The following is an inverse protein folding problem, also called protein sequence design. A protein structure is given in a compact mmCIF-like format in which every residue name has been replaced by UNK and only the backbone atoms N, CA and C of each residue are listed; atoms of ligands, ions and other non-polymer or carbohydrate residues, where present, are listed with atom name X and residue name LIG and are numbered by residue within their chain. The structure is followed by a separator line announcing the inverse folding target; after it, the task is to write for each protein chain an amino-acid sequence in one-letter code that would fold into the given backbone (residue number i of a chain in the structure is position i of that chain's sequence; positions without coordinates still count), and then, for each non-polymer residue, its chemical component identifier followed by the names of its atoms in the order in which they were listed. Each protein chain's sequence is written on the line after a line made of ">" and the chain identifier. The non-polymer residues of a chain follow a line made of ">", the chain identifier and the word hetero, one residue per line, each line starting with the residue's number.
data_IF_964562799783
#
_entry.id   IF_964562799783
#
_cell.length_a   1.000
_cell.length_b   1.000
_cell.length_c   1.000
_cell.angle_alpha   90.00
_cell.angle_beta   90.00
_cell.angle_gamma   90.00
#
_symmetry.space_group_name_H-M   'P 1'
#
loop_
_entity.id
_entity.type
_entity.pdbx_description
1 polymer ?
#
# COMPACT_ATOMS: atom_id res chain seq x y z
N UNK A 1 37.78 -19.89 -2.48
CA UNK A 1 36.87 -18.51 -1.51
C UNK A 1 35.21 -19.14 -1.82
N UNK A 2 34.46 -19.47 -1.04
CA UNK A 2 33.12 -19.76 -1.15
C UNK A 2 32.23 -18.83 -0.96
N UNK A 3 31.37 -18.22 -2.16
CA UNK A 3 30.80 -17.23 -2.62
C UNK A 3 29.44 -17.93 -1.59
N UNK A 4 28.91 -17.42 -0.58
CA UNK A 4 27.67 -17.64 0.40
C UNK A 4 26.79 -17.26 -0.86
N UNK A 5 25.69 -18.06 -1.17
CA UNK A 5 24.28 -17.49 -1.73
C UNK A 5 23.86 -16.51 -0.59
N UNK A 6 23.89 -15.63 -0.76
CA UNK A 6 22.92 -14.72 0.14
C UNK A 6 21.76 -14.93 0.14
N UNK A 7 20.51 -14.89 0.90
CA UNK A 7 19.60 -15.55 1.17
C UNK A 7 19.06 -14.31 0.15
N UNK A 8 17.86 -14.40 -0.87
CA UNK A 8 17.05 -13.41 -1.37
C UNK A 8 16.18 -13.12 -0.97
N UNK A 9 16.57 -11.82 -0.19
CA UNK A 9 15.63 -11.26 1.02
C UNK A 9 13.73 -10.98 0.11
N UNK A 10 13.03 -11.25 1.10
CA UNK A 10 11.80 -11.69 0.61
C UNK A 10 11.49 -9.92 0.61
N UNK A 11 11.13 -9.79 -1.17
CA UNK A 11 10.38 -8.08 -1.45
C UNK A 11 9.16 -7.77 -0.08
N UNK A 12 9.71 -7.13 1.01
CA UNK A 12 8.15 -6.69 1.56
C UNK A 12 7.79 -5.35 0.59
N UNK A 13 6.16 -5.18 0.74
CA UNK A 13 5.56 -4.30 0.06
C UNK A 13 5.96 -3.34 0.82
N UNK A 14 5.96 -1.98 0.21
CA UNK A 14 6.51 -0.45 0.83
C UNK A 14 7.00 -0.62 2.50
N UNK A 15 8.36 -0.88 2.49
CA UNK A 15 8.82 -0.99 3.87
C UNK A 15 8.10 -0.08 4.91
N UNK A 16 8.06 -1.31 5.79
CA UNK A 16 7.13 -0.56 6.80
C UNK A 16 6.74 1.03 7.39
N UNK A 17 8.15 1.52 6.97
CA UNK A 17 8.61 3.19 7.40
C UNK A 17 7.54 3.62 6.46
N UNK A 18 7.43 3.28 5.11
CA UNK A 18 5.88 3.68 4.50
C UNK A 18 4.90 3.72 4.79
N UNK A 19 4.51 2.52 4.97
CA UNK A 19 3.45 2.00 5.32
C UNK A 19 2.97 2.71 6.85
N UNK A 20 3.37 2.72 7.70
CA UNK A 20 3.77 4.02 8.99
C UNK A 20 2.77 5.27 8.20
N UNK A 21 3.82 5.67 7.62
CA UNK A 21 3.56 6.71 6.93
C UNK A 21 2.34 7.31 6.91
N UNK A 22 2.05 6.37 5.67
CA UNK A 22 0.91 6.69 5.38
C UNK A 22 -0.67 6.65 5.94
N UNK A 23 -0.62 5.68 7.25
CA UNK A 23 -1.51 5.61 8.24
C UNK A 23 -1.39 6.34 8.98
N UNK A 24 -0.01 6.90 9.47
CA UNK A 24 -0.54 8.41 10.56
C UNK A 24 -0.75 9.44 9.77
N UNK A 25 -0.10 10.01 8.57
CA UNK A 25 -0.21 11.17 7.67
C UNK A 25 -1.85 10.85 7.90
N UNK A 26 -2.62 9.76 7.15
CA UNK A 26 -4.00 9.77 6.89
C UNK A 26 -5.07 9.98 8.60
N UNK A 27 -4.15 9.41 9.20
CA UNK A 27 -4.67 9.75 10.87
C UNK A 27 -4.68 11.06 10.87
N UNK A 28 -4.01 11.29 11.11
CA UNK A 28 -3.71 13.32 11.37
C UNK A 28 -4.49 13.90 10.76
N UNK A 29 -5.11 13.46 9.04
CA UNK A 29 -5.67 14.49 8.75
C UNK A 29 -7.54 13.98 8.62
N UNK A 30 -7.76 13.18 9.64
CA UNK A 30 -9.35 12.90 9.53
C UNK A 30 -9.92 13.95 9.95
N UNK A 31 -11.40 14.60 9.34
CA UNK A 31 -12.24 15.16 9.12
C UNK A 31 -12.51 15.23 10.87
N UNK A 32 -13.71 16.44 11.35
CA UNK A 32 -14.33 16.80 12.32
C UNK A 32 -15.54 15.68 12.45
N UNK A 33 -15.66 14.83 13.44
CA UNK A 33 -16.08 13.63 13.98
C UNK A 33 -15.82 12.26 13.67
N UNK A 34 -14.99 12.57 12.84
CA UNK A 34 -13.65 11.15 13.03
C UNK A 34 -12.15 11.57 13.99
N UNK A 35 -11.88 12.72 13.90
CA UNK A 35 -10.21 13.21 14.16
C UNK A 35 -10.13 13.11 15.71
N UNK A 36 -10.96 12.83 16.81
CA UNK A 36 -10.38 12.42 17.81
C UNK A 36 -10.67 10.99 17.67
N UNK A 37 -11.08 10.19 17.49
CA UNK A 37 -11.10 8.56 17.38
C UNK A 37 -9.54 8.36 17.17
N UNK A 38 -9.05 8.61 15.31
CA UNK A 38 -8.11 8.83 14.77
C UNK A 38 -7.01 8.86 15.30
N UNK A 39 -6.70 10.20 15.77
CA UNK A 39 -6.08 10.45 16.77
C UNK A 39 -5.61 9.98 17.85
N UNK A 40 -6.17 9.55 18.58
CA UNK A 40 -6.63 8.49 19.72
C UNK A 40 -5.42 6.94 19.39
N UNK A 41 -6.17 7.07 18.41
CA UNK A 41 -6.05 5.34 17.65
C UNK A 41 -4.22 4.89 16.96
N UNK A 42 -4.04 6.70 16.81
CA UNK A 42 -2.88 6.42 15.77
C UNK A 42 -1.53 5.63 15.99
N UNK A 43 -1.23 5.57 17.03
CA UNK A 43 -0.05 4.63 17.14
C UNK A 43 -0.67 2.89 17.20
N UNK A 44 -2.01 2.80 17.17
CA UNK A 44 -2.19 1.72 16.73
C UNK A 44 -2.80 1.04 15.10
N UNK A 45 -3.04 1.96 14.88
CA UNK A 45 -3.04 2.02 13.56
C UNK A 45 -1.73 1.85 12.70
N UNK A 46 -1.00 2.51 12.84
CA UNK A 46 0.67 2.48 12.62
C UNK A 46 0.76 1.31 12.78
N UNK A 47 0.66 0.57 14.00
CA UNK A 47 1.54 -0.69 13.89
C UNK A 47 0.33 -1.78 13.16
N UNK A 48 -0.80 -1.60 13.15
CA UNK A 48 -1.72 -2.55 12.28
C UNK A 48 -0.93 -2.55 11.04
N UNK A 49 -0.80 -1.37 10.49
CA UNK A 49 -0.34 -1.13 8.77
C UNK A 49 0.44 -1.70 8.71
N UNK A 50 1.65 -2.57 9.27
CA UNK A 50 2.33 -3.62 8.91
C UNK A 50 2.76 -5.06 9.17
N UNK A 51 0.92 -5.34 9.69
CA UNK A 51 0.46 -6.53 9.93
C UNK A 51 0.34 -7.34 9.04
N UNK A 52 -0.27 -7.02 7.60
CA UNK A 52 0.05 -8.09 6.39
C UNK A 52 1.07 -8.15 6.25
N UNK A 53 2.25 -7.82 6.10
CA UNK A 53 3.59 -7.94 5.95
C UNK A 53 4.43 -8.77 6.88
N UNK A 54 4.06 -8.64 8.11
CA UNK A 54 4.59 -9.53 9.43
C UNK A 54 3.13 -10.18 9.91
N UNK A 55 2.65 -9.81 10.83
CA UNK A 55 1.88 -10.80 11.07
C UNK A 55 0.92 -11.88 10.20
N UNK A 56 0.10 -11.34 9.48
CA UNK A 56 -0.61 -12.28 8.51
C UNK A 56 0.33 -13.36 7.64
N UNK A 57 1.27 -12.27 7.04
CA UNK A 57 2.50 -13.25 5.59
C UNK A 57 2.86 -14.69 7.12
N UNK A 58 2.72 -13.99 7.93
CA UNK A 58 4.13 -15.35 8.81
C UNK A 58 2.18 -16.71 9.38
N UNK A 59 1.15 -16.29 8.89
CA UNK A 59 0.35 -17.07 9.06
C UNK A 59 -0.14 -18.29 8.08
N UNK A 60 -0.34 -17.24 6.55
CA UNK A 60 -0.31 -18.25 5.51
C UNK A 60 0.25 -17.09 4.15
N UNK A 61 1.76 -17.56 4.23
CA UNK A 61 2.59 -16.89 3.27
C UNK A 61 1.88 -16.80 2.00
N UNK A 62 1.49 -18.07 1.29
CA UNK A 62 1.47 -18.17 -0.35
C UNK A 62 0.25 -17.45 -0.50
N UNK A 63 -0.92 -17.34 0.43
CA UNK A 63 -2.06 -16.62 0.40
C UNK A 63 -2.03 -14.87 0.09
N UNK A 64 -1.39 -14.46 1.37
CA UNK A 64 -1.22 -12.95 2.05
C UNK A 64 -0.11 -12.44 0.83
N UNK A 65 0.80 -13.69 0.34
CA UNK A 65 2.13 -12.67 -0.76
C UNK A 65 1.12 -11.97 -1.70
N UNK A 66 0.16 -13.18 -2.23
CA UNK A 66 -0.64 -12.47 -3.04
C UNK A 66 -1.72 -11.27 -3.29
N UNK A 67 -1.96 -10.34 -2.04
CA UNK A 67 -2.79 -9.77 -1.84
C UNK A 67 -2.21 -8.18 -1.68
N UNK A 68 -0.72 -8.06 -1.79
CA UNK A 68 -0.21 -7.11 -2.09
C UNK A 68 -0.04 -6.75 -3.36
N UNK A 69 -0.13 -7.07 -4.50
CA UNK A 69 0.34 -6.90 -5.73
C UNK A 69 -0.47 -7.16 -6.71
N UNK A 70 -0.47 -6.71 -8.00
CA UNK A 70 -1.60 -7.25 -8.82
C UNK A 70 -0.31 -6.80 -10.40
N UNK A 71 -0.24 -7.75 -11.21
CA UNK A 71 0.28 -7.75 -12.12
C UNK A 71 -0.28 -7.84 -13.64
N UNK A 72 -0.60 -6.67 -13.53
CA UNK A 72 -1.57 -5.99 -14.83
C UNK A 72 -1.09 -6.98 -16.57
N UNK A 73 -0.04 -6.68 -16.45
CA UNK A 73 0.58 -7.31 -18.10
C UNK A 73 0.71 -8.98 -17.82
N UNK A 74 0.77 -9.70 -16.73
CA UNK A 74 -0.01 -11.09 -16.66
C UNK A 74 -1.01 -11.55 -17.18
N UNK A 75 -2.31 -10.41 -16.74
CA UNK A 75 -3.33 -10.50 -17.12
C UNK A 75 -3.72 -9.97 -18.26
N UNK A 76 -3.38 -8.26 -19.08
CA UNK A 76 -3.94 -8.36 -19.73
C UNK A 76 -2.66 -7.31 -20.65
N UNK A 77 -3.32 -6.52 -21.72
CA UNK A 77 -1.84 -4.95 -21.76
C UNK A 77 -2.76 -4.03 -21.88
N UNK A 78 -1.47 -2.71 -22.06
CA UNK A 78 -1.61 -1.63 -21.84
C UNK A 78 -2.81 -1.32 -22.93
N UNK A 79 -3.61 -0.63 -22.77
CA UNK A 79 -4.13 0.02 -21.51
C UNK A 79 -5.04 -0.12 -20.94
N UNK A 80 -4.98 -1.64 -20.77
CA UNK A 80 -5.71 -2.74 -19.83
C UNK A 80 -7.51 -2.00 -20.12
N UNK A 81 -7.83 -1.85 -21.37
CA UNK A 81 -9.54 -1.57 -21.33
C UNK A 81 -10.51 -2.90 -21.17
N UNK A 82 -9.33 -4.12 -21.16
CA UNK A 82 -10.32 -5.41 -21.24
C UNK A 82 -10.24 -5.74 -19.81
N UNK A 83 -9.36 -5.16 -19.03
CA UNK A 83 -9.67 -6.11 -17.56
C UNK A 83 -10.78 -5.81 -16.94
N UNK A 84 -11.20 -6.89 -16.17
CA UNK A 84 -12.28 -7.24 -15.56
C UNK A 84 -12.41 -6.42 -14.35
N UNK A 85 -12.70 -5.76 -14.06
CA UNK A 85 -12.23 -4.68 -12.24
C UNK A 85 -13.47 -6.00 -11.14
N UNK A 86 -14.06 -6.71 -11.41
CA UNK A 86 -14.56 -7.85 -10.82
C UNK A 86 -14.07 -9.23 -10.60
N UNK A 87 -13.77 -9.72 -9.92
CA UNK A 87 -13.08 -10.56 -9.18
C UNK A 87 -13.46 -12.07 -9.64
N UNK A 88 -14.86 -12.34 -9.86
CA UNK A 88 -15.56 -13.50 -10.25
C UNK A 88 -15.71 -13.22 -12.05
N UNK A 89 -15.47 -12.28 -12.28
CA UNK A 89 -15.47 -12.21 -14.09
C UNK A 89 -14.09 -11.99 -14.12
N UNK A 90 -12.88 -11.62 -13.85
CA UNK A 90 -11.90 -11.64 -13.98
C UNK A 90 -11.63 -13.49 -13.81
N UNK A 91 -11.62 -14.46 -12.61
CA UNK A 91 -11.64 -15.66 -12.46
C UNK A 91 -12.14 -16.88 -14.15
N UNK A 92 -13.59 -15.97 -14.24
CA UNK A 92 -14.22 -16.78 -15.18
C UNK A 92 -13.31 -16.67 -16.71
N UNK A 93 -12.74 -15.20 -16.77
CA UNK A 93 -11.84 -14.80 -18.15
C UNK A 93 -11.10 -15.74 -18.13
N UNK A 94 -9.62 -15.45 -17.09
CA UNK A 94 -8.53 -16.13 -17.41
C UNK A 94 -8.12 -17.23 -16.41
N UNK A 95 -9.07 -17.71 -15.61
CA UNK A 95 -8.74 -18.90 -14.68
C UNK A 95 -8.07 -18.69 -13.58
N UNK A 96 -8.07 -19.58 -12.36
CA UNK A 96 -8.10 -19.40 -11.19
C UNK A 96 -6.75 -19.24 -11.10
N UNK A 97 -5.76 -20.18 -11.64
CA UNK A 97 -4.44 -20.31 -11.40
C UNK A 97 -3.91 -18.95 -12.20
N UNK A 98 -4.25 -18.33 -12.87
CA UNK A 98 -3.49 -17.19 -13.29
C UNK A 98 -4.01 -15.73 -13.01
N UNK A 99 -5.32 -16.11 -12.61
CA UNK A 99 -5.72 -14.62 -11.47
C UNK A 99 -4.74 -14.70 -10.06
N UNK A 100 -4.32 -15.58 -9.94
CA UNK A 100 -4.04 -15.95 -8.13
C UNK A 100 -2.13 -15.80 -8.75
N UNK A 101 -2.17 -16.44 -9.36
CA UNK A 101 -0.56 -16.13 -10.07
C UNK A 101 0.02 -14.31 -10.15
N UNK A 102 -1.42 -13.39 -10.67
CA UNK A 102 -0.72 -12.16 -11.07
C UNK A 102 -1.26 -11.70 -9.37
N UNK A 103 -1.77 -12.04 -8.91
CA UNK A 103 -1.95 -11.21 -7.39
C UNK A 103 -3.30 -10.80 -7.59
N UNK A 104 -4.20 -10.30 -6.30
CA UNK A 104 -4.96 -9.66 -6.29
C UNK A 104 -5.47 -8.69 -5.10
N UNK A 105 -4.75 -7.91 -4.79
CA UNK A 105 -4.50 -6.28 -4.66
C UNK A 105 -5.85 -5.42 -4.60
N UNK A 106 -6.33 -5.36 -5.92
CA UNK A 106 -7.40 -4.21 -5.59
C UNK A 106 -8.43 -4.92 -5.56
N UNK A 107 -8.91 -6.45 -4.79
CA UNK A 107 -9.90 -6.89 -4.32
C UNK A 107 -9.84 -7.08 -3.00
N UNK A 108 -8.92 -7.72 -2.67
CA UNK A 108 -8.33 -7.49 -0.82
C UNK A 108 -8.52 -5.78 -0.32
N UNK A 109 -8.35 -4.64 -1.10
CA UNK A 109 -8.43 -3.80 -0.82
C UNK A 109 -10.28 -3.54 -0.64
N UNK A 110 -11.11 -4.29 -1.89
CA UNK A 110 -12.73 -4.07 -1.45
C UNK A 110 -13.02 -4.90 -0.14
N UNK A 111 -12.24 -6.25 0.04
CA UNK A 111 -12.78 -7.10 1.25
C UNK A 111 -12.44 -6.06 2.33
N UNK A 112 -11.42 -5.87 2.54
CA UNK A 112 -11.08 -4.62 3.46
C UNK A 112 -11.70 -3.48 3.74
N UNK A 113 -12.40 -2.85 3.11
CA UNK A 113 -13.09 -1.80 3.13
C UNK A 113 -14.73 -2.16 3.45
N UNK A 114 -14.93 -3.08 2.76
CA UNK A 114 -16.21 -4.12 3.60
C UNK A 114 -16.30 -4.56 5.09
N UNK A 115 -15.25 -4.96 5.27
CA UNK A 115 -15.01 -5.12 6.59
C UNK A 115 -14.85 -3.97 8.03
N UNK A 116 -14.03 -2.93 7.42
CA UNK A 116 -14.35 -1.63 7.86
C UNK A 116 -15.19 -1.07 8.06
N UNK A 117 -16.40 -1.15 7.36
CA UNK A 117 -17.61 -0.72 7.14
C UNK A 117 -18.78 -1.38 8.22
N UNK A 118 -18.35 -3.12 7.77
CA UNK A 118 -18.89 -3.50 9.08
C UNK A 118 -18.75 -3.11 10.53
N UNK A 119 -17.19 -3.30 10.71
CA UNK A 119 -17.17 -2.71 11.88
C UNK A 119 -17.34 -1.28 12.51
N UNK A 120 -17.77 -0.85 12.04
CA UNK A 120 -18.12 0.83 11.82
C UNK A 120 -19.59 0.73 12.51
N UNK A 121 -20.55 -0.36 11.75
CA UNK A 121 -21.96 -0.60 11.71
C UNK A 121 -22.10 -1.28 12.91
N UNK A 122 -21.04 -1.97 13.39
CA UNK A 122 -20.99 -2.81 14.50
C UNK A 122 -20.45 -2.22 15.78
N UNK A 123 -20.17 -0.80 15.50
CA UNK A 123 -19.36 -0.31 16.93
C UNK A 123 -18.17 -1.23 17.19
N UNK A 124 -17.37 -1.85 16.91
CA UNK A 124 -16.33 -2.53 16.83
C UNK A 124 -15.49 -1.58 16.43
N UNK A 125 -14.88 -1.09 17.99
CA UNK A 125 -13.84 -0.11 17.38
C UNK A 125 -12.91 -0.28 17.51
N UNK A 126 -12.30 -1.74 18.01
CA UNK A 126 -11.19 -2.48 17.85
C UNK A 126 -10.61 -3.19 16.56
N UNK A 127 -12.06 -3.42 15.77
CA UNK A 127 -11.66 -3.84 14.34
C UNK A 127 -11.88 -2.84 13.51
N UNK A 128 -12.17 -1.36 14.09
CA UNK A 128 -12.04 -0.37 12.85
C UNK A 128 -10.72 0.05 13.06
N UNK A 129 -9.99 0.28 14.34
CA UNK A 129 -8.48 0.27 14.52
C UNK A 129 -7.35 -0.59 13.59
N UNK A 130 -7.99 -1.98 13.74
CA UNK A 130 -7.31 -2.96 13.19
C UNK A 130 -7.43 -2.76 11.31
N UNK A 131 -8.47 -2.67 11.22
CA UNK A 131 -9.51 -2.86 9.80
C UNK A 131 -8.91 -1.07 8.66
N UNK A 132 -8.54 -0.33 9.65
CA UNK A 132 -7.91 1.03 9.15
C UNK A 132 -6.77 0.57 8.77
N UNK A 133 -6.00 0.74 9.44
CA UNK A 133 -4.11 -0.02 9.38
C UNK A 133 -3.88 -0.98 8.26
N UNK A 134 -4.91 -2.21 8.78
CA UNK A 134 -5.00 -3.10 6.85
C UNK A 134 -5.40 -2.44 5.76
N UNK A 135 -6.08 -1.65 5.65
CA UNK A 135 -6.76 -0.60 4.64
C UNK A 135 -5.78 0.21 3.81
N UNK A 136 -5.10 1.00 4.85
CA UNK A 136 -3.64 1.67 4.42
C UNK A 136 -2.67 0.88 4.21
N UNK A 137 -2.34 -0.36 4.43
CA UNK A 137 -1.46 -0.90 3.91
C UNK A 137 -1.76 -1.25 2.82
N UNK A 138 -2.70 -1.97 1.82
CA UNK A 138 -2.70 -2.55 0.79
C UNK A 138 -3.23 -1.08 -0.17
N UNK A 139 -3.71 0.05 0.90
CA UNK A 139 -4.11 1.06 -0.65
C UNK A 139 -2.70 1.84 -0.97
N UNK A 140 -1.58 1.64 0.56
CA UNK A 140 -0.06 1.97 -0.13
C UNK A 140 0.22 0.94 -1.07
N UNK A 141 0.14 -0.32 -1.21
CA UNK A 141 0.20 -1.07 -2.13
C UNK A 141 0.43 -1.03 -3.44
N UNK A 142 -1.29 -0.68 -3.79
CA UNK A 142 -1.68 0.01 -4.87
C UNK A 142 -1.33 1.37 -5.96
N UNK A 143 -0.33 2.12 -4.81
CA UNK A 143 0.56 3.16 -5.34
C UNK A 143 1.68 3.37 -5.50
N UNK A 144 2.26 1.63 -4.98
CA UNK A 144 3.62 1.74 -5.55
C UNK A 144 3.77 0.83 -7.02
N UNK A 145 4.66 1.64 -7.65
CA UNK A 145 4.32 0.97 -9.19
C UNK A 145 5.10 -0.82 -9.54
N UNK A 146 5.91 -0.99 -8.69
CA UNK A 146 6.70 -2.43 -8.96
C UNK A 146 5.85 -3.33 -8.23
N UNK A 147 4.28 -2.86 -7.51
CA UNK A 147 3.66 -3.82 -7.25
C UNK A 147 2.45 -4.11 -8.03
N UNK A 148 2.41 -3.38 -9.42
CA UNK A 148 1.36 -3.61 -10.69
C UNK A 148 2.14 -4.06 -11.65
N UNK A 149 3.43 -4.75 -11.77
CA UNK A 149 3.93 -5.12 -12.95
C UNK A 149 4.60 -6.73 -12.82
N UNK A 150 4.24 -7.77 -13.28
CA UNK A 150 5.56 -8.84 -13.42
C UNK A 150 7.03 -8.50 -13.26
N UNK A 151 7.37 -7.82 -13.40
CA UNK A 151 9.10 -7.39 -14.01
C UNK A 151 9.15 -6.31 -11.91
N UNK A 152 8.40 -6.84 -11.23
CA UNK A 152 8.71 -6.58 -9.93
C UNK A 152 9.88 -5.48 -9.35
N UNK A 153 10.69 -6.90 -9.81
CA UNK A 153 12.10 -6.38 -8.72
C UNK A 153 13.23 -5.93 -10.48
N UNK A 154 12.77 -5.56 -11.06
CA UNK A 154 13.58 -5.21 -12.41
C UNK A 154 14.45 -6.93 -12.90
N UNK A 155 13.99 -7.85 -12.94
CA UNK A 155 14.68 -8.84 -13.08
C UNK A 155 14.33 -9.82 -15.16
N UNK A 156 13.53 -8.63 -15.92
CA UNK A 156 13.12 -8.88 -16.86
C UNK A 156 14.16 -7.39 -17.62
N UNK A 157 14.82 -6.30 -17.08
CA UNK A 157 15.40 -5.65 -17.23
C UNK A 157 16.28 -5.00 -16.91
N UNK A 158 17.47 -6.08 -16.24
CA UNK A 158 18.41 -5.37 -15.35
C UNK A 158 18.86 -4.68 -14.36
N UNK A 159 17.57 -4.93 -13.44
CA UNK A 159 17.35 -3.95 -12.38
C UNK A 159 17.30 -4.27 -11.30
N UNK A 160 17.69 -5.73 -10.90
CA UNK A 160 17.66 -6.75 -9.93
C UNK A 160 17.94 -5.74 -8.60
N UNK A 161 16.99 -6.03 -7.68
CA UNK A 161 16.70 -5.33 -6.35
C UNK A 161 16.16 -4.08 -6.18
N UNK A 162 15.73 -3.62 -7.64
CA UNK A 162 15.04 -1.78 -7.76
C UNK A 162 14.01 -1.79 -6.84
N UNK A 163 13.18 -3.11 -6.20
CA UNK A 163 12.12 -2.57 -5.69
C UNK A 163 12.79 -2.40 -4.38
N UNK A 164 13.56 -3.31 -3.34
CA UNK A 164 13.47 -3.09 -2.21
C UNK A 164 14.33 -1.37 -2.06
N UNK A 165 15.12 -1.19 -2.97
CA UNK A 165 15.77 -0.04 -3.20
C UNK A 165 14.62 1.04 -2.82
N UNK A 166 13.78 0.78 -4.37
CA UNK A 166 12.96 2.42 -4.44
C UNK A 166 11.92 2.21 -3.47
N UNK A 167 11.16 1.41 -2.45
CA UNK A 167 10.14 1.04 -1.07
C UNK A 167 10.53 1.36 -0.07
N UNK A 168 11.79 0.70 0.31
CA UNK A 168 12.08 0.47 1.54
C UNK A 168 13.68 1.30 1.76
N UNK A 169 14.71 1.27 0.94
CA UNK A 169 15.64 1.47 1.27
C UNK A 169 15.95 3.47 1.39
N UNK A 170 15.47 4.27 0.08
CA UNK A 170 15.57 4.98 -0.23
C UNK A 170 14.54 6.12 0.71
N UNK A 171 13.54 4.98 1.31
CA UNK A 171 12.28 6.19 2.06
C UNK A 171 12.73 5.95 3.32
N UNK A 172 13.78 4.97 3.96
CA UNK A 172 14.04 4.60 5.33
C UNK A 172 14.63 5.66 5.42
N UNK A 173 16.02 5.60 4.32
CA UNK A 173 17.15 7.04 4.73
C UNK A 173 16.35 8.33 4.56
N UNK A 174 15.33 8.84 4.14
CA UNK A 174 14.39 9.83 3.57
C UNK A 174 13.56 9.96 4.66
N UNK A 175 13.45 9.19 5.52
CA UNK A 175 11.83 9.01 6.81
C UNK A 175 11.72 10.11 6.69
N UNK A 176 12.27 11.40 7.54
CA UNK A 176 11.88 12.55 8.03
C UNK A 176 11.29 13.08 6.93
N UNK A 177 11.96 13.30 5.68
CA UNK A 177 11.57 14.62 4.82
C UNK A 177 9.83 13.71 4.48
N UNK A 178 10.23 12.12 4.25
CA UNK A 178 8.85 11.69 3.33
C UNK A 178 7.87 11.82 3.84
N UNK A 179 7.82 11.97 5.92
CA UNK A 179 6.50 12.06 6.73
C UNK A 179 6.03 13.09 6.63
N UNK A 180 7.20 14.53 6.25
CA UNK A 180 6.94 15.55 6.11
C UNK A 180 6.11 16.15 5.05
N UNK A 181 6.35 15.72 4.02
CA UNK A 181 6.01 16.07 2.57
C UNK A 181 5.04 15.22 2.08
N UNK A 182 4.71 14.00 2.84
CA UNK A 182 2.99 13.22 2.19
C UNK A 182 2.09 13.58 2.96
N UNK A 183 2.33 14.11 4.48
CA UNK A 183 1.39 14.84 5.10
C UNK A 183 0.23 15.53 4.15
N UNK A 184 -1.35 15.61 4.75
CA UNK A 184 -2.12 16.18 3.72
C UNK A 184 -2.29 17.75 4.25
N UNK A 185 -2.40 18.64 3.16
CA UNK A 185 -2.75 20.14 3.72
C UNK A 185 -4.06 19.91 4.66
N UNK A 186 -3.50 20.86 5.53
CA UNK A 186 -4.82 21.74 6.45
C UNK A 186 -6.46 21.73 6.02
N UNK A 187 -6.55 21.70 4.45
CA UNK A 187 -7.44 22.38 3.82
C UNK A 187 -8.44 20.96 2.87
N UNK A 188 -7.60 19.73 3.20
CA UNK A 188 -7.85 18.96 2.54
C UNK A 188 -9.51 18.08 3.58
N UNK A 189 -10.42 17.81 2.30
CA UNK A 189 -11.27 17.36 2.96
C UNK A 189 -11.31 16.18 2.40
N UNK A 190 -12.07 14.86 2.86
CA UNK A 190 -12.47 13.65 1.93
C UNK A 190 -13.32 13.76 1.77
N UNK A 191 -13.54 12.75 0.33
CA UNK A 191 -14.92 12.44 -0.25
C UNK A 191 -15.15 11.11 -0.35
N UNK A 192 -16.55 10.89 -0.44
CA UNK A 192 -17.03 9.47 -0.40
C UNK A 192 -16.75 8.97 -2.12
N UNK A 193 -16.51 8.01 -1.58
CA UNK A 193 -15.73 7.27 -3.28
C UNK A 193 -16.84 6.32 -3.53
N UNK A 194 -17.69 6.82 -4.09
CA UNK A 194 -18.95 6.27 -4.86
C UNK A 194 -18.51 4.80 -5.34
N UNK A 195 -17.83 4.40 -6.55
CA UNK A 195 -17.21 3.65 -7.05
C UNK A 195 -15.75 3.06 -6.74
N UNK A 196 -15.71 2.51 -5.46
CA UNK A 196 -14.46 2.35 -4.85
C UNK A 196 -13.48 1.07 -5.93
N UNK A 197 -14.15 0.05 -6.58
CA UNK A 197 -13.50 -0.54 -6.74
C UNK A 197 -13.00 -0.05 -8.35
N UNK A 198 -13.56 0.51 -9.12
CA UNK A 198 -13.00 1.14 -10.24
C UNK A 198 -11.91 2.37 -10.15
N UNK A 199 -12.23 2.77 -8.83
CA UNK A 199 -11.49 4.00 -8.87
C UNK A 199 -9.92 3.43 -8.40
N UNK A 200 -9.61 2.37 -7.51
CA UNK A 200 -8.81 1.42 -6.98
C UNK A 200 -7.59 0.99 -8.87
N UNK A 201 -8.97 0.43 -9.14
CA UNK A 201 -8.35 -0.18 -10.48
C UNK A 201 -7.60 1.17 -11.73
N UNK A 202 -8.32 1.85 -11.19
CA UNK A 202 -7.87 3.31 -12.15
C UNK A 202 -6.75 3.83 -11.29
N UNK A 203 -6.06 4.00 -10.10
CA UNK A 203 -5.23 4.32 -9.15
C UNK A 203 -3.63 3.12 -9.82
N UNK A 204 -4.45 1.71 -9.55
CA UNK A 204 -3.50 0.74 -9.82
C UNK A 204 -2.43 0.82 -11.68
N UNK A 205 -3.67 0.85 -12.61
CA UNK A 205 -3.24 1.11 -14.03
C UNK A 205 -2.48 2.72 -13.95
N UNK A 206 -2.75 3.71 -13.04
CA UNK A 206 -2.02 4.75 -12.88
C UNK A 206 -0.53 4.89 -12.66
N UNK A 207 -0.59 3.55 -11.63
CA UNK A 207 0.61 3.33 -10.66
C UNK A 207 1.89 2.65 -12.09
N UNK A 208 0.95 1.49 -12.81
CA UNK A 208 1.68 1.00 -13.83
C UNK A 208 2.36 1.72 -14.69
N UNK A 209 1.58 2.75 -15.20
CA UNK A 209 2.85 3.67 -15.87
C UNK A 209 3.27 4.18 -15.93
N UNK A 210 3.78 4.23 -14.03
CA UNK A 210 5.54 4.93 -13.89
C UNK A 210 6.31 3.72 -13.77
N UNK A 211 6.36 2.68 -13.85
CA UNK A 211 7.24 1.14 -13.38
C UNK A 211 8.33 1.95 -14.79
N UNK A 212 8.24 2.05 -15.82
CA UNK A 212 9.48 2.21 -16.69
C UNK A 212 10.26 3.83 -16.11
N UNK A 213 9.81 4.67 -15.59
CA UNK A 213 10.66 6.12 -14.58
C UNK A 213 11.19 4.91 -14.04
N UNK A 214 10.36 4.19 -12.99
CA UNK A 214 11.31 3.55 -11.87
C UNK A 214 12.90 2.71 -12.41
N UNK A 215 12.34 2.19 -13.25
CA UNK A 215 13.24 1.36 -13.92
C UNK A 215 14.72 2.12 -14.01
N UNK A 216 14.11 3.07 -15.35
CA UNK A 216 15.15 4.31 -15.73
C UNK A 216 16.16 4.92 -15.09
N UNK A 217 15.48 5.16 -13.48
CA UNK A 217 16.12 5.65 -12.31
C UNK A 217 17.26 4.85 -11.57
N UNK A 218 16.95 3.57 -11.44
CA UNK A 218 17.97 2.73 -11.28
C UNK A 218 19.06 2.72 -12.56
N UNK A 219 18.32 2.26 -13.86
CA UNK A 219 19.62 2.22 -14.54
C UNK A 219 20.60 3.52 -14.75
N UNK A 220 20.26 4.52 -14.51
CA UNK A 220 21.28 5.50 -14.31
C UNK A 220 21.53 5.21 -12.91
N UNK A 221 20.85 6.19 -11.92
CA UNK A 221 21.96 5.88 -10.98
C UNK A 221 23.00 4.96 -10.72
N UNK A 222 22.95 3.49 -11.02
CA UNK A 222 24.08 2.42 -10.92
C UNK A 222 25.03 2.70 -11.90
N UNK A 223 24.67 3.43 -13.20
CA UNK A 223 25.45 4.36 -14.13
C UNK A 223 26.70 5.29 -13.78
N UNK A 224 25.97 6.11 -12.53
CA UNK A 224 26.39 7.41 -12.07
C UNK A 224 27.17 6.64 -10.78
N UNK A 225 27.15 5.83 -10.13
CA UNK A 225 27.92 4.80 -9.11
C UNK A 225 29.10 4.57 -9.91
N UNK A 226 28.79 3.95 -10.70
CA UNK A 226 30.29 3.31 -11.59
C UNK A 226 31.25 3.92 -12.40
N UNK A 227 30.66 5.22 -12.49
CA UNK A 227 31.83 6.66 -12.96
C UNK A 227 32.38 7.53 -11.34
N UNK A 228 32.04 6.76 -9.99
CA UNK A 228 32.37 7.51 -8.80
C UNK A 228 32.00 8.84 -8.75
N UNK A 229 30.63 9.32 -9.48
CA UNK A 229 30.25 10.49 -9.29
C UNK A 229 29.15 10.48 -7.91
N UNK A 230 27.99 9.53 -7.86
CA UNK A 230 27.26 10.06 -6.73
C UNK A 230 26.68 9.02 -5.94
N UNK A 231 26.60 8.54 -4.47
CA UNK A 231 26.02 7.63 -3.14
C UNK A 231 24.41 6.98 -4.91
N UNK A 232 24.14 5.82 -4.87
CA UNK A 232 23.05 5.51 -5.49
C UNK A 232 21.81 5.89 -4.76
N UNK A 233 21.93 5.96 -3.88
CA UNK A 233 20.27 6.19 -2.93
C UNK A 233 20.20 7.98 -3.53
N UNK A 234 21.25 8.24 -3.14
CA UNK A 234 21.17 9.96 -3.85
C UNK A 234 20.43 10.20 -5.13
N UNK A 235 21.27 9.30 -6.21
CA UNK A 235 20.73 9.73 -7.14
C UNK A 235 19.16 9.02 -7.47
N UNK A 236 18.93 8.01 -7.09
CA UNK A 236 17.42 7.37 -7.05
C UNK A 236 16.97 8.64 -6.12
N UNK A 237 17.13 8.94 -5.23
CA UNK A 237 16.22 10.39 -4.49
C UNK A 237 15.98 11.45 -5.36
N UNK A 238 16.92 11.53 -6.02
CA UNK A 238 17.31 12.87 -6.97
C UNK A 238 15.94 13.14 -8.49
N UNK A 239 15.98 11.68 -9.20
CA UNK A 239 15.62 11.19 -10.24
C UNK A 239 13.93 10.64 -9.64
N UNK A 240 13.88 10.09 -8.69
CA UNK A 240 12.57 9.43 -8.41
C UNK A 240 11.85 9.60 -7.26
N UNK A 241 12.51 10.83 -6.15
CA UNK A 241 12.12 10.83 -4.89
C UNK A 241 10.28 11.70 -5.00
N UNK A 242 10.08 12.47 -6.22
CA UNK A 242 9.13 13.31 -6.57
C UNK A 242 8.32 12.29 -6.34
N UNK A 243 8.81 11.20 -7.49
CA UNK A 243 7.17 10.40 -8.05
C UNK A 243 7.06 9.58 -6.41
N UNK A 244 8.27 8.68 -6.03
CA UNK A 244 7.92 8.13 -4.59
C UNK A 244 7.13 9.41 -3.60
N UNK A 245 7.29 10.26 -3.20
CA UNK A 245 6.38 11.34 -2.63
C UNK A 245 5.07 11.29 -3.02
N UNK A 246 4.81 12.02 -4.25
CA UNK A 246 3.35 11.68 -5.02
C UNK A 246 2.59 10.46 -4.28
N UNK A 247 3.21 9.65 -5.05
CA UNK A 247 2.62 8.33 -5.04
C UNK A 247 1.72 7.86 -3.07
N UNK A 248 3.02 8.14 -2.33
CA UNK A 248 2.29 8.46 -0.53
C UNK A 248 1.70 9.19 -0.43
N UNK A 249 1.86 10.64 -0.96
CA UNK A 249 0.86 11.63 -0.86
C UNK A 249 -0.41 11.02 -1.36
N UNK A 250 -0.51 10.28 -2.67
CA UNK A 250 -2.26 10.11 -2.88
C UNK A 250 -2.38 8.66 -2.37
N UNK A 251 -1.65 8.10 -1.78
CA UNK A 251 -1.75 6.64 -1.41
C UNK A 251 -2.52 7.30 -0.04
N UNK A 252 -2.03 8.27 0.81
CA UNK A 252 -2.63 8.63 2.27
C UNK A 252 -3.79 9.69 1.99
N UNK A 253 -4.34 10.24 1.12
CA UNK A 253 -5.48 10.97 0.60
C UNK A 253 -6.27 9.81 0.54
N UNK A 254 -6.57 9.02 -0.64
CA UNK A 254 -6.78 7.83 -0.90
C UNK A 254 -7.45 6.61 0.30
N UNK A 255 -6.19 6.22 1.16
CA UNK A 255 -6.60 5.85 2.58
C UNK A 255 -7.70 6.77 3.45
N UNK A 256 -7.75 7.94 3.85
CA UNK A 256 -8.43 8.74 4.30
C UNK A 256 -9.59 8.61 3.48
N UNK A 257 -9.95 9.10 1.78
CA UNK A 257 -11.26 8.56 1.56
C UNK A 257 -12.29 7.72 1.58
N UNK A 258 -11.27 6.05 1.99
CA UNK A 258 -11.93 5.11 2.29
C UNK A 258 -11.83 4.95 3.57
N UNK A 259 -11.68 5.65 4.23
CA UNK A 259 -11.91 5.38 5.63
C UNK A 259 -13.23 6.29 6.39
N UNK A 260 -13.34 7.18 5.49
CA UNK A 260 -14.50 8.19 5.11
C UNK A 260 -15.34 7.47 4.58
N UNK A 261 -15.51 6.96 3.48
CA UNK A 261 -16.46 6.31 2.92
C UNK A 261 -16.99 5.20 3.84
N UNK A 262 -15.79 4.30 4.76
CA UNK A 262 -16.69 2.78 5.24
C UNK A 262 -17.72 3.84 6.27
N UNK A 263 -17.21 5.08 6.94
CA UNK A 263 -17.91 5.52 8.34
C UNK A 263 -18.75 6.02 7.49
N UNK A 264 -19.07 6.70 6.42
CA UNK A 264 -20.03 7.30 6.01
C UNK A 264 -21.25 6.22 5.62
N UNK A 265 -21.29 5.21 4.65
CA UNK A 265 -21.61 4.25 4.41
C UNK A 265 -22.58 3.24 5.93
N UNK A 266 -21.76 3.20 6.63
CA UNK A 266 -21.56 2.72 8.28
C UNK A 266 -23.27 3.64 8.76
N UNK A 267 -23.71 4.73 8.33
CA UNK A 267 -24.45 5.51 8.69
C UNK A 267 -23.92 6.63 9.49
N UNK A 268 -22.46 6.92 9.53
CA UNK A 268 -21.98 8.14 10.28
C UNK A 268 -21.93 7.47 12.23
N UNK A 269 -21.90 6.59 12.61
CA UNK A 269 -21.50 6.44 14.09
C UNK A 269 -20.49 6.89 14.84
N UNK A 270 -21.50 7.96 16.16
CA UNK A 270 -20.29 8.57 16.83
C UNK A 270 -19.33 7.85 17.27
N UNK A 271 -18.17 8.26 16.92
CA UNK A 271 -17.30 7.69 17.17
C UNK A 271 -16.49 7.95 18.75
N UNK A 272 -16.32 7.08 19.59
CA UNK A 272 -15.76 7.53 20.85
C UNK A 272 -14.41 8.39 20.74
N UNK A 273 -14.18 9.02 22.00
CA UNK A 273 -12.73 10.04 21.72
C UNK A 273 -11.94 9.44 22.37
N UNK A 274 -11.94 8.15 22.95
CA UNK A 274 -11.01 6.96 23.21
C UNK A 274 -11.19 6.15 23.03
N UNK A 275 -10.03 5.17 22.28
CA UNK A 275 -10.07 3.95 22.21
C UNK A 275 -10.04 3.08 23.21
N UNK A 276 -10.64 1.82 23.02
CA UNK A 276 -11.21 1.15 24.29
C UNK A 276 -9.49 0.73 23.90
N UNK A 277 -8.93 0.07 25.01
CA UNK A 277 -7.63 -0.93 24.90
C UNK A 277 -8.16 -2.71 23.98
N UNK A 278 -7.03 -2.93 23.30
CA UNK A 278 -7.22 -4.18 23.07
C UNK A 278 -7.76 -5.20 23.70
N UNK A 279 -8.92 -5.64 23.33
CA UNK A 279 -9.67 -7.07 23.90
C UNK A 279 -8.70 -8.22 24.32
N UNK A 280 -8.68 -8.18 25.89
CA UNK A 280 -7.28 -9.10 26.29
C UNK A 280 -7.57 -10.83 25.45
N UNK A 281 -6.40 -11.08 24.60
CA UNK A 281 -6.91 -12.10 23.82
C UNK A 281 -6.75 -13.26 24.65
N UNK A 282 -7.51 -13.79 25.18
CA UNK A 282 -7.56 -15.13 26.08
C UNK A 282 -6.54 -16.00 25.38
N UNK A 283 -5.69 -16.15 25.40
CA UNK A 283 -4.57 -17.48 25.23
C UNK A 283 -5.26 -18.18 24.94
N UNK A 284 -6.32 -18.93 23.87
CA UNK A 284 -6.19 -19.55 23.45
C UNK A 284 -5.44 -20.73 23.32
N UNK A 285 -4.86 -21.96 23.95
CA UNK A 285 -3.59 -22.99 23.78
C UNK A 285 -3.55 -23.74 22.93
#
# INVERSE_FOLDING_TARGET
>A
ALVTAGSVGQAAAWGFVAHRIVAENAAAAAPPGMVSFYKAANERISAASIEPDSVLKARDQEREKRRHYIDLDELSRPPFRDLPFDEDKARALYGDERVDAAGTLPWRIMTVLGQLRDAFRKKDWEKVVVRSGWLSHYVADAYQPLHTTKNFDGQESCNEGVHAAFETDMIDIGRTAYRASTALPASFTPEVIREPRRFIFAQIIASYDLVDEVLQADTAALAAVKKQRNDYYEEMERRVGVLARQQMSRATATTLNLWYTAWFEAGRPQLPETVPPPAVRADTP
#
